data_IF_970169568506
#
_entry.id   IF_970169568506
#
_cell.length_a   1.000
_cell.length_b   1.000
_cell.length_c   1.000
_cell.angle_alpha   90.00
_cell.angle_beta   90.00
_cell.angle_gamma   90.00
#
_symmetry.space_group_name_H-M   'P 1'
#
loop_
_entity.id
_entity.type
_entity.pdbx_description
1 polymer ?
#
# COMPACT_ATOMS: atom_id res chain seq x y z
N UNK A 1 -12.01 33.72 -26.62
CA UNK A 1 -11.28 33.70 -25.57
C UNK A 1 -10.01 33.05 -25.38
N UNK A 2 -9.00 34.03 -24.53
CA UNK A 2 -7.56 34.48 -24.57
C UNK A 2 -7.02 33.19 -23.37
N UNK A 3 -5.87 32.30 -23.88
CA UNK A 3 -5.78 31.18 -22.74
C UNK A 3 -5.68 31.71 -21.18
N UNK A 4 -5.58 32.87 -21.06
CA UNK A 4 -5.94 33.11 -18.96
C UNK A 4 -6.66 33.64 -19.09
N UNK A 5 -8.20 33.29 -19.82
CA UNK A 5 -9.38 33.57 -19.53
C UNK A 5 -10.01 32.02 -19.04
N UNK A 6 -9.58 31.27 -20.12
CA UNK A 6 -9.65 29.56 -20.14
C UNK A 6 -9.25 29.47 -18.37
N UNK A 7 -7.25 29.75 -18.38
CA UNK A 7 -7.33 29.62 -17.39
C UNK A 7 -8.08 29.59 -15.69
N UNK A 8 -8.50 31.09 -15.60
CA UNK A 8 -9.44 31.99 -14.37
C UNK A 8 -10.60 30.60 -14.88
N UNK A 9 -11.11 30.73 -15.74
CA UNK A 9 -12.55 29.58 -15.82
C UNK A 9 -12.49 28.23 -15.29
N UNK A 10 -11.41 27.35 -15.61
CA UNK A 10 -11.15 26.80 -15.07
C UNK A 10 -10.52 26.59 -13.66
N UNK A 11 -10.19 27.86 -12.95
CA UNK A 11 -9.97 27.85 -11.73
C UNK A 11 -11.12 28.05 -11.05
N UNK A 12 -12.09 28.79 -11.11
CA UNK A 12 -13.15 29.27 -10.52
C UNK A 12 -14.17 27.87 -10.43
N UNK A 13 -14.38 27.08 -12.08
CA UNK A 13 -15.00 25.72 -11.62
C UNK A 13 -13.95 24.89 -10.92
N UNK A 14 -13.06 24.62 -10.67
CA UNK A 14 -12.59 23.83 -9.12
C UNK A 14 -12.29 24.89 -8.31
N UNK A 15 -12.39 26.25 -7.72
CA UNK A 15 -13.07 25.99 -6.38
C UNK A 15 -14.58 25.91 -6.41
N UNK A 16 -15.28 26.25 -6.88
CA UNK A 16 -16.65 26.05 -6.67
C UNK A 16 -17.18 24.67 -6.55
N UNK A 17 -16.39 23.34 -6.91
CA UNK A 17 -15.94 21.96 -6.40
C UNK A 17 -16.14 20.84 -7.79
N UNK A 18 -16.42 21.54 -8.71
CA UNK A 18 -15.82 20.52 -10.27
C UNK A 18 -14.84 19.68 -10.08
N UNK A 19 -14.73 18.60 -10.46
CA UNK A 19 -13.41 17.77 -10.78
C UNK A 19 -13.16 17.80 -11.83
N UNK A 20 -11.38 17.58 -11.62
CA UNK A 20 -10.60 17.73 -13.41
C UNK A 20 -11.77 17.27 -14.41
N UNK A 21 -12.22 16.29 -14.10
CA UNK A 21 -12.76 15.09 -14.90
C UNK A 21 -14.16 16.15 -15.68
N UNK A 22 -14.98 16.82 -14.65
CA UNK A 22 -16.00 16.98 -15.18
C UNK A 22 -15.64 19.20 -15.66
N UNK A 23 -15.06 19.24 -15.46
CA UNK A 23 -14.20 20.70 -15.94
C UNK A 23 -13.38 20.36 -17.55
N UNK A 24 -13.00 19.29 -17.63
CA UNK A 24 -12.30 18.57 -19.02
C UNK A 24 -13.58 18.08 -19.60
N UNK A 25 -14.62 17.60 -19.33
CA UNK A 25 -15.67 17.71 -20.33
C UNK A 25 -16.11 18.70 -20.14
N UNK A 26 -16.42 19.68 -19.78
CA UNK A 26 -17.41 20.71 -19.99
C UNK A 26 -16.50 21.93 -20.47
N UNK A 27 -15.75 21.54 -21.33
CA UNK A 27 -14.89 22.75 -21.74
C UNK A 27 -14.27 21.74 -22.84
N UNK A 28 -14.25 20.85 -23.27
CA UNK A 28 -14.11 19.81 -23.75
C UNK A 28 -12.96 19.63 -24.82
N UNK A 29 -12.12 19.64 -23.07
CA UNK A 29 -10.49 19.60 -22.79
C UNK A 29 -10.06 18.40 -22.38
N UNK A 30 -8.56 18.13 -22.63
CA UNK A 30 -7.84 16.85 -22.37
C UNK A 30 -7.98 17.09 -20.63
N UNK A 31 -8.18 15.90 -19.94
CA UNK A 31 -7.73 15.94 -18.40
C UNK A 31 -6.31 17.05 -18.12
N UNK A 32 -5.26 16.18 -18.85
CA UNK A 32 -3.88 16.84 -18.83
C UNK A 32 -3.48 17.91 -18.71
N UNK A 33 -4.82 18.88 -19.66
CA UNK A 33 -4.42 20.44 -20.08
C UNK A 33 -5.30 20.96 -19.00
N UNK A 34 -6.71 20.85 -18.79
CA UNK A 34 -7.00 21.35 -17.31
C UNK A 34 -5.75 21.00 -16.09
N UNK A 35 -5.35 19.79 -15.95
CA UNK A 35 -4.59 19.96 -14.65
C UNK A 35 -3.15 20.90 -15.21
N UNK A 36 -2.52 20.93 -16.23
CA UNK A 36 -1.63 21.84 -16.30
C UNK A 36 -2.19 23.17 -16.36
N UNK A 37 -3.64 23.57 -16.50
CA UNK A 37 -4.10 24.94 -16.01
C UNK A 37 -4.07 25.12 -14.73
N UNK A 38 -4.61 24.13 -14.15
CA UNK A 38 -4.68 24.29 -12.89
C UNK A 38 -3.69 24.81 -11.83
N UNK A 39 -2.21 24.23 -12.33
CA UNK A 39 -0.88 23.99 -11.99
C UNK A 39 -0.68 25.44 -11.87
N UNK A 40 -0.41 25.99 -13.40
CA UNK A 40 -0.09 27.46 -13.34
C UNK A 40 -1.03 28.32 -12.79
N UNK A 41 -2.48 28.16 -12.28
CA UNK A 41 -2.90 28.67 -11.56
C UNK A 41 -2.79 28.74 -10.13
N UNK A 42 -2.15 28.07 -9.81
CA UNK A 42 -1.36 27.81 -8.36
C UNK A 42 -2.34 27.41 -7.81
N UNK A 43 -3.37 26.62 -7.74
CA UNK A 43 -4.94 26.16 -6.92
C UNK A 43 -4.44 25.30 -6.15
N UNK A 44 -4.90 25.42 -4.61
CA UNK A 44 -4.92 24.06 -3.43
C UNK A 44 -5.75 23.35 -4.08
N UNK A 45 -5.06 22.19 -4.53
CA UNK A 45 -5.99 20.67 -5.01
C UNK A 45 -6.08 19.91 -3.88
N UNK A 46 -7.59 19.84 -3.86
CA UNK A 46 -8.12 19.27 -2.76
C UNK A 46 -7.84 17.69 -2.64
N UNK A 47 -7.34 17.37 -1.54
CA UNK A 47 -7.25 16.00 -1.01
C UNK A 47 -5.59 15.96 -0.95
N UNK A 48 -5.24 16.87 -1.09
CA UNK A 48 -3.49 17.24 -0.96
C UNK A 48 -3.26 17.35 0.54
N UNK A 49 -2.52 15.75 0.57
CA UNK A 49 -1.85 16.21 2.66
C UNK A 49 -1.05 17.33 2.89
N UNK A 50 -1.42 18.11 3.73
CA UNK A 50 -0.34 18.97 4.04
C UNK A 50 0.89 18.88 4.43
N UNK A 51 1.71 19.80 3.98
CA UNK A 51 3.35 19.10 4.58
C UNK A 51 3.72 19.03 5.72
N UNK A 52 3.15 19.61 6.56
CA UNK A 52 3.39 19.53 8.10
C UNK A 52 2.72 18.15 8.25
N UNK A 53 1.56 17.54 7.76
CA UNK A 53 1.39 16.41 8.21
C UNK A 53 2.23 14.99 7.52
N UNK A 54 3.17 15.38 6.06
CA UNK A 54 3.91 14.70 5.72
C UNK A 54 5.25 14.35 6.41
N UNK A 55 5.37 15.99 6.86
CA UNK A 55 6.84 15.46 7.76
C UNK A 55 6.71 14.84 8.98
N UNK A 56 5.42 14.99 9.78
CA UNK A 56 5.24 14.09 10.70
C UNK A 56 4.70 12.80 10.59
N UNK A 57 4.20 11.87 9.46
CA UNK A 57 4.74 11.00 8.75
C UNK A 57 6.00 10.32 9.07
N UNK A 58 6.88 10.75 7.96
CA UNK A 58 7.99 10.53 8.22
C UNK A 58 8.94 10.56 9.13
N UNK A 59 8.86 11.24 9.88
CA UNK A 59 9.45 11.19 11.85
C UNK A 59 8.41 9.79 12.45
N UNK A 60 7.44 9.76 12.31
CA UNK A 60 6.87 8.70 12.67
C UNK A 60 7.16 7.17 12.20
N UNK A 61 7.42 7.07 10.73
CA UNK A 61 8.22 6.29 10.03
C UNK A 61 9.63 5.96 10.31
N UNK A 62 9.85 7.00 10.80
CA UNK A 62 12.23 6.63 10.78
C UNK A 62 11.58 6.00 12.41
N UNK A 63 11.20 6.31 13.14
CA UNK A 63 10.98 5.70 14.51
C UNK A 63 9.93 4.18 14.69
N UNK A 64 9.52 3.85 13.50
CA UNK A 64 8.99 2.53 12.99
C UNK A 64 7.99 2.49 13.25
N UNK A 65 7.19 3.58 13.64
CA UNK A 65 5.81 3.26 13.44
C UNK A 65 4.96 2.43 12.45
N UNK A 66 4.21 1.73 12.58
CA UNK A 66 3.18 1.06 11.77
C UNK A 66 2.51 2.28 11.01
N UNK A 67 2.10 1.86 9.48
CA UNK A 67 0.94 3.40 8.83
C UNK A 67 -0.22 3.17 9.34
N UNK A 68 -0.72 1.85 10.05
CA UNK A 68 -2.27 1.77 10.61
C UNK A 68 -2.25 2.92 11.99
N UNK A 69 -0.96 2.58 12.43
CA UNK A 69 -1.28 4.03 13.95
C UNK A 69 -0.75 5.14 13.40
N UNK A 70 -0.12 5.30 12.59
CA UNK A 70 -0.26 7.13 12.32
C UNK A 70 -1.63 7.47 11.48
N UNK A 71 -2.26 6.33 10.99
CA UNK A 71 -2.95 6.68 9.98
C UNK A 71 -4.25 7.50 10.86
N UNK A 72 -4.39 6.13 12.36
CA UNK A 72 -5.23 6.81 13.10
C UNK A 72 -4.96 7.98 13.98
N UNK A 73 -3.68 8.14 14.12
CA UNK A 73 -3.08 8.93 15.11
C UNK A 73 -3.20 10.74 14.43
N UNK A 74 -2.97 10.46 12.81
CA UNK A 74 -2.65 11.99 12.62
C UNK A 74 -3.81 11.84 12.16
N UNK A 75 -4.85 11.12 11.61
CA UNK A 75 -6.32 11.12 11.25
C UNK A 75 -6.49 11.58 9.19
N UNK A 76 -5.80 10.47 9.36
CA UNK A 76 -4.88 10.69 7.60
C UNK A 76 -5.35 9.04 6.80
N UNK A 77 -6.09 9.08 5.91
CA UNK A 77 -6.25 7.57 5.49
C UNK A 77 -4.66 6.44 5.10
N UNK A 78 -5.35 5.41 5.57
CA UNK A 78 -4.28 4.15 5.58
C UNK A 78 -3.61 4.14 4.34
N UNK A 79 -3.99 4.09 3.25
CA UNK A 79 -3.44 4.20 2.13
C UNK A 79 -2.42 5.76 1.33
N UNK A 80 -2.88 6.38 1.75
CA UNK A 80 -2.27 8.23 1.77
C UNK A 80 -0.61 7.70 2.75
N UNK A 81 -1.10 6.99 3.56
CA UNK A 81 0.11 6.82 4.77
C UNK A 81 1.59 6.08 3.92
N UNK A 82 1.11 4.97 3.58
CA UNK A 82 1.45 3.71 2.40
C UNK A 82 1.93 4.43 1.48
N UNK A 83 1.45 5.38 0.41
CA UNK A 83 1.84 5.94 -0.57
C UNK A 83 3.20 6.88 -0.19
N UNK A 84 3.33 7.58 0.99
CA UNK A 84 4.12 8.18 1.25
C UNK A 84 5.32 7.58 1.88
N UNK A 85 5.00 6.50 2.86
CA UNK A 85 5.91 5.31 3.11
C UNK A 85 6.54 4.95 1.97
N UNK A 86 6.37 4.22 0.77
CA UNK A 86 6.81 3.90 -0.56
C UNK A 86 7.91 5.30 -1.11
N UNK A 87 7.12 6.56 -1.34
CA UNK A 87 8.03 7.76 -1.69
C UNK A 87 9.24 7.73 -1.04
N UNK A 88 9.44 7.62 0.32
CA UNK A 88 10.44 7.79 1.09
C UNK A 88 11.31 6.77 1.67
N UNK A 89 10.80 5.55 0.95
CA UNK A 89 11.28 4.08 1.87
C UNK A 89 11.26 3.75 3.14
N UNK A 90 10.17 4.13 4.00
CA UNK A 90 10.15 4.26 5.52
C UNK A 90 9.22 2.79 5.22
N UNK A 91 8.68 2.05 4.39
CA UNK A 91 8.19 0.49 4.47
C UNK A 91 8.90 -0.45 4.80
N UNK A 92 9.16 -1.27 5.85
CA UNK A 92 9.24 -2.84 6.33
C UNK A 92 9.30 -3.48 4.78
N UNK A 93 10.49 -3.67 4.62
CA UNK A 93 10.56 -4.78 3.21
C UNK A 93 10.29 -6.18 3.71
N UNK A 94 9.49 -6.55 3.28
CA UNK A 94 8.69 -7.43 3.88
C UNK A 94 10.13 -8.76 3.03
N UNK A 95 10.72 -10.19 3.97
CA UNK A 95 11.58 -10.69 3.91
C UNK A 95 10.79 -11.67 2.63
N UNK A 96 11.29 -11.88 1.27
CA UNK A 96 11.52 -12.70 0.66
C UNK A 96 12.39 -13.80 0.89
N UNK A 97 11.62 -15.36 0.70
CA UNK A 97 12.72 -16.12 1.35
C UNK A 97 13.08 -16.69 -0.54
N UNK A 98 14.40 -16.98 -0.39
CA UNK A 98 15.21 -17.13 -1.85
C UNK A 98 14.69 -18.57 -1.71
N UNK A 99 15.22 -19.13 -3.27
CA UNK A 99 14.92 -20.33 -3.84
C UNK A 99 15.59 -21.37 -2.63
N UNK A 100 16.55 -21.11 -2.73
CA UNK A 100 17.41 -22.69 -1.43
C UNK A 100 16.34 -23.00 0.04
N UNK A 101 16.03 -21.63 0.30
CA UNK A 101 15.17 -21.44 1.47
C UNK A 101 14.04 -22.06 1.29
N UNK A 102 12.91 -21.81 0.54
CA UNK A 102 12.13 -22.72 -0.06
C UNK A 102 12.07 -23.96 -0.30
N UNK A 103 13.33 -24.75 -0.72
CA UNK A 103 13.89 -25.90 -1.16
C UNK A 103 14.14 -27.15 0.13
N UNK A 104 14.67 -26.00 1.53
CA UNK A 104 15.03 -26.85 2.33
C UNK A 104 13.87 -26.45 3.36
N UNK A 105 12.93 -26.10 3.09
CA UNK A 105 11.36 -26.01 3.73
C UNK A 105 11.08 -27.67 3.42
N UNK A 106 11.20 -28.04 1.88
CA UNK A 106 10.48 -29.15 1.46
C UNK A 106 11.43 -30.58 2.09
N UNK A 107 13.18 -29.82 2.24
CA UNK A 107 12.95 -31.38 2.51
C UNK A 107 12.98 -31.35 3.78
N UNK A 108 13.31 -30.86 4.72
CA UNK A 108 13.30 -30.91 5.98
C UNK A 108 11.60 -31.40 6.46
N UNK A 109 11.11 -30.91 6.14
CA UNK A 109 9.29 -31.46 6.19
C UNK A 109 9.56 -32.81 5.70
N UNK A 110 9.25 -33.06 4.59
CA UNK A 110 9.61 -34.49 3.79
C UNK A 110 10.22 -35.39 4.72
N UNK A 111 11.59 -34.94 5.25
CA UNK A 111 12.39 -36.17 6.52
C UNK A 111 11.33 -36.14 7.50
N UNK A 112 10.12 -35.81 7.93
CA UNK A 112 9.17 -35.47 9.41
C UNK A 112 9.65 -34.55 10.22
N UNK A 113 10.42 -32.90 9.73
CA UNK A 113 11.13 -32.33 11.09
C UNK A 113 9.37 -31.76 10.97
N UNK A 114 9.08 -31.17 12.64
CA UNK A 114 8.36 -30.12 12.87
C UNK A 114 8.34 -29.13 12.28
N UNK A 115 7.41 -28.19 12.01
CA UNK A 115 7.13 -27.21 11.39
C UNK A 115 7.88 -25.93 11.52
N UNK A 116 7.73 -26.06 13.56
CA UNK A 116 7.88 -25.43 14.12
C UNK A 116 10.06 -25.23 14.65
N UNK A 117 10.55 -26.70 14.12
CA UNK A 117 11.64 -26.79 14.09
C UNK A 117 12.45 -26.15 12.87
N UNK A 118 11.40 -26.17 11.73
CA UNK A 118 11.77 -25.63 10.38
C UNK A 118 12.28 -24.05 10.31
N UNK A 119 11.13 -23.80 11.23
CA UNK A 119 10.67 -22.44 11.06
C UNK A 119 12.16 -21.74 12.13
N UNK A 120 12.05 -21.82 13.41
CA UNK A 120 13.49 -21.82 14.25
C UNK A 120 14.77 -22.24 13.61
N UNK A 121 14.88 -22.99 12.60
CA UNK A 121 16.43 -23.07 12.11
C UNK A 121 16.42 -22.04 10.85
N UNK A 122 15.46 -21.88 10.06
CA UNK A 122 15.29 -20.69 8.92
C UNK A 122 15.23 -19.42 9.67
N UNK A 123 15.14 -18.94 10.74
CA UNK A 123 14.73 -17.71 11.80
C UNK A 123 13.39 -17.19 10.82
N UNK A 124 12.47 -17.90 10.40
CA UNK A 124 11.09 -17.12 9.94
C UNK A 124 9.89 -17.70 10.50
N UNK A 125 9.10 -16.88 10.40
CA UNK A 125 7.73 -17.41 11.16
C UNK A 125 6.82 -18.95 10.85
N UNK A 126 6.61 -19.88 11.68
CA UNK A 126 5.65 -20.73 11.15
C UNK A 126 4.65 -20.90 9.92
N UNK A 127 4.02 -19.35 10.39
CA UNK A 127 2.88 -19.23 9.47
C UNK A 127 3.87 -18.62 7.82
N UNK A 128 4.98 -18.75 7.72
CA UNK A 128 5.50 -18.67 6.90
C UNK A 128 5.96 -19.63 5.62
N UNK A 129 6.34 -20.84 7.43
CA UNK A 129 6.66 -22.10 6.49
C UNK A 129 5.40 -22.75 6.03
N UNK A 130 4.47 -22.79 6.82
CA UNK A 130 2.88 -23.67 6.46
C UNK A 130 2.76 -22.79 5.17
N UNK A 131 2.90 -21.35 4.98
CA UNK A 131 2.44 -20.88 3.54
C UNK A 131 2.68 -21.20 2.34
N UNK A 132 4.04 -21.55 2.55
CA UNK A 132 4.98 -22.61 1.24
C UNK A 132 5.10 -23.95 1.05
N UNK A 133 4.63 -24.33 2.23
CA UNK A 133 4.38 -25.89 1.86
C UNK A 133 2.51 -26.00 1.67
N UNK A 134 1.63 -25.43 1.77
CA UNK A 134 0.54 -25.00 1.05
C UNK A 134 0.67 -24.80 -0.54
N UNK A 135 1.51 -23.82 -1.22
CA UNK A 135 1.88 -23.11 -1.99
C UNK A 135 2.68 -24.68 -2.90
N UNK A 136 2.74 -26.04 -2.11
CA UNK A 136 3.63 -26.71 -2.77
C UNK A 136 2.41 -27.95 -2.63
N UNK A 137 1.50 -27.76 -2.13
CA UNK A 137 0.53 -28.83 -2.10
C UNK A 137 0.76 -30.32 -0.71
N UNK A 138 1.91 -29.55 -0.19
CA UNK A 138 2.73 -30.89 0.66
C UNK A 138 1.83 -30.66 2.02
N UNK A 139 0.91 -29.05 2.22
CA UNK A 139 0.29 -29.48 3.82
C UNK A 139 -0.94 -29.46 3.59
N UNK A 140 -1.88 -30.05 4.15
CA UNK A 140 -3.38 -29.63 4.16
C UNK A 140 -4.11 -29.74 5.69
N UNK A 141 -4.20 -28.66 6.05
CA UNK A 141 -4.81 -28.46 7.11
C UNK A 141 -5.99 -29.64 7.68
N UNK A 142 -5.99 -29.71 9.00
CA UNK A 142 -6.56 -30.72 9.37
C UNK A 142 -8.57 -30.37 9.54
N UNK A 143 -8.99 -30.23 8.87
CA UNK A 143 -10.45 -29.65 8.84
C UNK A 143 -11.22 -30.65 8.27
N UNK A 144 -11.22 -31.16 7.70
CA UNK A 144 -11.27 -32.12 6.89
C UNK A 144 -11.57 -33.79 7.25
N UNK A 145 -10.78 -34.23 8.61
CA UNK A 145 -11.29 -35.62 9.04
C UNK A 145 -11.62 -35.54 10.54
N UNK A 146 -12.85 -34.72 10.74
CA UNK A 146 -13.15 -35.37 12.03
C UNK A 146 -14.51 -36.20 11.86
N UNK A 147 -14.67 -37.10 11.77
CA UNK A 147 -15.63 -38.17 11.71
C UNK A 147 -15.98 -38.37 13.41
N UNK A 148 -17.20 -37.01 13.64
CA UNK A 148 -17.52 -37.46 15.08
C UNK A 148 -18.25 -38.53 15.38
N UNK A 149 -16.86 -39.33 16.17
CA UNK A 149 -17.42 -41.12 16.68
C UNK A 149 -18.33 -40.87 17.91
N UNK A 150 -19.29 -41.76 17.44
CA UNK A 150 -20.47 -42.33 18.36
C UNK A 150 -20.63 -41.26 19.07
#
# INVERSE_FOLDING_TARGET
MSEEEIIEKVKKMYEEGLSIRQIANQLELSYSRVRRMLIKAKVNFRGKVPNDKIQKIIEMGKQGYSANRISKELNINFNTVLRIFKKYNLGKKRRKLDRKEIEKIREEYNKGNSIYKIAKELNISTNLVVYHLKKMGLYRPIRESSPTSA
#
